data_IF_543792882177
#
_entry.id   IF_543792882177
#
_cell.length_a   1.000
_cell.length_b   1.000
_cell.length_c   1.000
_cell.angle_alpha   90.00
_cell.angle_beta   90.00
_cell.angle_gamma   90.00
#
_symmetry.space_group_name_H-M   'P 1'
#
loop_
_entity.id
_entity.type
_entity.pdbx_description
1 polymer ?
#
# COMPACT_ATOMS: atom_id res chain seq x y z
N UNK A 1 -8.50 -13.23 -6.52
CA UNK A 1 -7.90 -13.02 -5.15
C UNK A 1 -8.22 -14.76 -4.38
N UNK A 2 -6.60 -14.58 -3.90
CA UNK A 2 -6.51 -15.64 -2.88
C UNK A 2 -7.07 -15.86 -1.92
N UNK A 3 -8.17 -16.32 -1.31
CA UNK A 3 -8.68 -16.34 -0.36
C UNK A 3 -7.89 -15.62 0.68
N UNK A 4 -8.01 -14.72 1.37
CA UNK A 4 -7.44 -14.44 3.00
C UNK A 4 -8.88 -14.90 3.92
N UNK A 5 -9.98 -15.26 3.24
CA UNK A 5 -11.07 -15.46 4.13
C UNK A 5 -12.16 -14.27 4.57
N UNK A 6 -13.16 -14.81 4.76
CA UNK A 6 -14.29 -13.40 4.56
C UNK A 6 -13.87 -12.34 6.16
N UNK A 7 -12.98 -12.70 6.49
CA UNK A 7 -12.47 -11.72 7.83
C UNK A 7 -11.96 -10.46 7.15
N UNK A 8 -10.96 -10.77 5.83
CA UNK A 8 -10.30 -9.83 5.61
C UNK A 8 -11.27 -9.06 4.56
N UNK A 9 -11.28 -7.52 4.50
CA UNK A 9 -11.61 -6.70 3.33
C UNK A 9 -10.26 -6.61 2.32
N UNK A 10 -10.49 -7.04 0.99
CA UNK A 10 -9.50 -6.75 0.68
C UNK A 10 -9.34 -6.00 -0.46
N UNK A 11 -8.56 -4.93 -0.74
CA UNK A 11 -8.08 -3.69 -1.15
C UNK A 11 -7.33 -3.95 -2.28
N UNK A 12 -6.87 -3.53 -3.77
CA UNK A 12 -5.79 -3.43 -4.85
C UNK A 12 -6.13 -2.73 -5.10
N UNK A 13 -4.67 -1.73 -5.97
CA UNK A 13 -4.08 -0.30 -6.57
C UNK A 13 -3.59 -0.39 -7.73
N UNK A 14 -4.00 0.18 -8.57
CA UNK A 14 -2.77 0.38 -9.78
C UNK A 14 -2.25 1.12 -9.16
N UNK A 15 -0.13 0.88 -9.09
CA UNK A 15 0.71 1.86 -9.05
C UNK A 15 1.08 3.05 -9.73
N UNK A 16 1.20 4.14 -9.27
CA UNK A 16 1.48 5.00 -10.59
C UNK A 16 2.09 5.06 -11.95
N UNK A 17 1.44 4.92 -13.00
CA UNK A 17 1.89 4.42 -14.39
C UNK A 17 1.97 3.39 -14.57
N UNK A 18 1.44 2.53 -13.48
CA UNK A 18 0.99 1.54 -14.06
C UNK A 18 -1.05 1.49 -14.39
N UNK A 19 -1.14 0.14 -14.92
CA UNK A 19 -2.70 -0.11 -15.10
C UNK A 19 -3.48 0.57 -15.65
N UNK A 20 -4.66 1.08 -14.53
CA UNK A 20 -5.82 2.14 -14.53
C UNK A 20 -5.01 3.67 -14.23
N UNK A 21 -4.20 3.45 -13.30
CA UNK A 21 -4.01 4.54 -12.66
C UNK A 21 -2.89 5.95 -13.59
N UNK A 22 -2.96 6.87 -12.94
CA UNK A 22 -2.46 8.48 -14.12
C UNK A 22 -1.01 8.00 -14.27
N UNK A 23 -0.63 8.60 -15.18
CA UNK A 23 0.70 8.79 -15.81
C UNK A 23 1.67 10.10 -14.93
N UNK A 24 1.93 10.34 -13.83
CA UNK A 24 2.36 11.47 -13.78
C UNK A 24 3.99 11.37 -14.09
N UNK A 25 4.42 12.63 -14.08
CA UNK A 25 5.98 13.00 -14.47
C UNK A 25 7.07 12.50 -13.81
N UNK A 26 6.80 12.88 -11.84
CA UNK A 26 7.29 12.09 -10.73
C UNK A 26 7.15 11.09 -10.90
N UNK A 27 8.32 10.22 -11.30
CA UNK A 27 8.08 8.56 -10.50
C UNK A 27 9.38 8.06 -9.97
N UNK A 28 9.26 9.03 -9.04
CA UNK A 28 10.27 9.13 -7.35
C UNK A 28 9.75 8.17 -6.58
N UNK A 29 10.75 7.19 -6.40
CA UNK A 29 10.48 6.51 -4.81
C UNK A 29 9.25 7.34 -3.63
N UNK A 30 9.85 8.52 -3.33
CA UNK A 30 8.98 9.19 -2.48
C UNK A 30 7.89 9.72 -3.01
N UNK A 31 7.12 10.04 -4.15
CA UNK A 31 5.89 9.72 -4.80
C UNK A 31 5.14 8.84 -4.39
N UNK A 32 6.09 7.35 -5.31
CA UNK A 32 5.54 6.05 -4.98
C UNK A 32 4.88 6.19 -3.38
N UNK A 33 5.28 5.90 -2.38
CA UNK A 33 5.57 6.16 -0.98
C UNK A 33 4.25 7.04 -0.81
N UNK A 34 3.86 8.14 -1.28
CA UNK A 34 2.94 9.08 -0.85
C UNK A 34 1.40 8.39 -1.51
N UNK A 35 1.43 7.84 -2.92
CA UNK A 35 0.50 7.13 -3.24
C UNK A 35 -0.31 6.17 -2.34
N UNK A 36 0.86 5.05 -1.53
CA UNK A 36 0.60 4.07 -0.64
C UNK A 36 -0.30 4.62 0.28
N UNK A 37 0.33 5.90 1.01
CA UNK A 37 -0.30 6.91 1.74
C UNK A 37 -2.03 7.15 1.74
N UNK A 38 -2.15 7.54 0.74
CA UNK A 38 -3.25 8.39 -0.25
C UNK A 38 -3.88 7.02 0.02
N UNK A 39 -3.76 5.92 -0.66
CA UNK A 39 -4.76 4.61 -0.94
C UNK A 39 -4.78 4.44 0.89
N UNK A 40 -4.31 3.70 1.70
CA UNK A 40 -4.25 3.36 3.27
C UNK A 40 -5.33 4.79 3.63
N UNK A 41 -5.17 5.36 3.42
CA UNK A 41 -6.18 6.89 4.20
C UNK A 41 -7.34 6.99 3.67
N UNK A 42 -8.04 6.66 2.16
CA UNK A 42 -9.39 6.23 1.48
C UNK A 42 -10.01 5.09 2.05
N UNK A 43 -9.00 3.62 2.70
CA UNK A 43 -9.57 2.64 3.05
C UNK A 43 -10.36 2.83 4.15
N UNK A 44 -9.99 3.99 5.26
CA UNK A 44 -10.63 4.50 6.36
C UNK A 44 -9.90 3.40 7.35
N UNK A 45 -8.69 2.33 7.43
CA UNK A 45 -8.56 1.05 7.87
C UNK A 45 -7.19 1.57 8.76
N UNK A 46 -7.30 1.94 9.98
CA UNK A 46 -6.32 2.18 11.39
C UNK A 46 -5.03 1.51 11.21
N UNK A 47 -5.34 0.02 10.96
CA UNK A 47 -3.95 -0.62 11.16
C UNK A 47 -3.92 -1.73 9.99
N UNK A 48 -3.86 -1.25 8.50
CA UNK A 48 -3.80 -2.17 7.31
C UNK A 48 -2.70 -3.09 7.43
N UNK A 49 -2.79 -3.97 6.74
CA UNK A 49 -1.87 -5.54 5.97
C UNK A 49 -1.51 -5.13 4.60
N UNK A 50 0.16 -4.39 4.35
CA UNK A 50 0.42 -4.18 3.03
C UNK A 50 1.00 -5.28 2.65
N UNK A 51 0.44 -5.73 1.15
CA UNK A 51 0.60 -6.95 0.74
C UNK A 51 1.51 -6.52 -1.06
N UNK A 52 3.18 -6.86 -0.77
CA UNK A 52 3.67 -5.53 -2.16
C UNK A 52 4.35 -7.08 -2.68
N UNK A 53 3.96 -7.16 -4.12
CA UNK A 53 5.86 -8.05 -4.71
C UNK A 53 6.78 -7.25 -4.92
N UNK A 54 7.68 -7.40 -5.24
CA UNK A 54 8.96 -6.91 -5.28
C UNK A 54 9.04 -5.32 -5.31
N UNK A 55 8.80 -4.22 -6.45
CA UNK A 55 9.22 -2.93 -6.09
C UNK A 55 8.20 -2.31 -4.69
N UNK A 56 6.75 -3.41 -4.77
CA UNK A 56 5.53 -2.85 -4.08
C UNK A 56 6.06 -3.39 -2.77
N UNK A 57 6.86 -5.07 -2.32
CA UNK A 57 7.87 -4.98 -1.31
C UNK A 57 8.24 -3.77 -0.49
N UNK A 58 9.24 -3.53 -1.51
CA UNK A 58 9.72 -2.61 -0.85
C UNK A 58 9.21 -1.20 0.14
N UNK A 59 8.03 -0.64 -1.04
CA UNK A 59 7.05 0.26 -0.82
C UNK A 59 6.41 0.38 0.74
N UNK A 60 5.82 -1.20 0.69
CA UNK A 60 5.25 -1.71 1.93
C UNK A 60 6.41 -1.84 3.35
N UNK A 61 7.61 -1.99 3.15
CA UNK A 61 7.89 -1.90 4.15
C UNK A 61 8.84 -0.82 4.78
N UNK A 62 8.86 0.28 3.64
CA UNK A 62 9.31 1.81 3.66
C UNK A 62 8.14 2.55 4.18
N UNK A 63 6.62 2.61 4.08
CA UNK A 63 5.68 2.86 4.38
C UNK A 63 5.52 2.52 5.69
N UNK A 64 5.51 1.31 6.29
CA UNK A 64 5.54 0.37 7.72
C UNK A 64 6.49 1.33 8.63
N UNK A 65 7.84 1.46 8.13
CA UNK A 65 9.11 1.93 9.08
C UNK A 65 8.93 3.41 9.52
N UNK A 66 7.70 3.84 8.43
CA UNK A 66 7.19 5.71 8.68
C UNK A 66 6.15 5.44 9.51
N UNK A 67 5.72 4.83 9.51
CA UNK A 67 3.90 4.41 10.30
C UNK A 67 3.85 3.13 11.41
N UNK A 68 4.62 3.43 12.35
CA UNK A 68 5.23 2.52 13.35
C UNK A 68 3.92 1.94 14.06
N UNK A 69 2.98 2.97 13.74
CA UNK A 69 1.69 2.83 15.01
C UNK A 69 0.36 2.03 14.38
N UNK A 70 0.73 2.70 13.04
CA UNK A 70 -0.05 1.67 12.13
C UNK A 70 0.16 0.44 11.07
N UNK A 71 1.48 -0.03 11.41
CA UNK A 71 1.39 -1.01 11.02
C UNK A 71 1.99 -2.20 11.84
N UNK A 72 1.10 -2.95 12.13
CA UNK A 72 0.80 -4.15 13.24
C UNK A 72 0.64 -5.50 13.01
N UNK A 73 1.08 -6.35 12.48
CA UNK A 73 1.23 -7.87 12.76
C UNK A 73 1.06 -8.12 14.55
N UNK A 74 0.00 -8.81 14.32
CA UNK A 74 -0.13 -8.90 16.02
C UNK A 74 1.50 -9.87 16.07
N UNK A 75 2.25 -9.89 16.93
CA UNK A 75 3.43 -11.05 16.54
C UNK A 75 3.58 -11.61 17.85
#
# INVERSE_FOLDING_TARGET
MAELGPRWRHGTYDERARGRSKRPMDYSFEGCLRDVDAVVAVTGVDRPVLVGWFYGAALAAHWADRNPDRDREDR
#
